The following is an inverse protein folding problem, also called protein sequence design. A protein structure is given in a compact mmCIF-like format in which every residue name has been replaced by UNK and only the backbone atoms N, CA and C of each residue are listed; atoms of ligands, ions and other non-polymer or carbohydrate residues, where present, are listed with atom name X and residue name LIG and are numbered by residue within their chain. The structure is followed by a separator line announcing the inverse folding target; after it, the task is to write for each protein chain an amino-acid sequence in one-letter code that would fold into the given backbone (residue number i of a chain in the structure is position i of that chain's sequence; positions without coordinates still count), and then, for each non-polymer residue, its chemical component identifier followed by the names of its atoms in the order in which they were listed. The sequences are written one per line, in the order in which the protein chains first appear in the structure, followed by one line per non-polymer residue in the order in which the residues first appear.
data_IF_404540152580
#
_entry.id   IF_404540152580
#
_cell.length_a   1.000
_cell.length_b   1.000
_cell.length_c   1.000
_cell.angle_alpha   90.00
_cell.angle_beta   90.00
_cell.angle_gamma   90.00
#
_symmetry.space_group_name_H-M   'P 1'
#
loop_
_entity.id
_entity.type
_entity.pdbx_description
1 polymer ?
#
# COMPACT_ATOMS: atom_id res chain seq x y z
N UNK A 1 -11.53 17.82 25.02
CA UNK A 1 -10.81 17.45 23.97
C UNK A 1 -11.33 18.48 23.38
N UNK A 2 -9.81 19.05 22.52
CA UNK A 2 -10.12 20.16 21.93
C UNK A 2 -9.87 19.21 20.14
N UNK A 3 -10.41 19.96 19.30
CA UNK A 3 -10.55 20.02 17.95
C UNK A 3 -8.75 19.54 17.49
N UNK A 4 -7.96 20.41 17.71
CA UNK A 4 -6.69 20.07 17.23
C UNK A 4 -6.04 18.50 17.76
N UNK A 5 -6.17 17.94 18.49
CA UNK A 5 -5.85 16.81 18.98
C UNK A 5 -6.51 15.68 18.49
N UNK A 6 -7.21 15.52 17.95
CA UNK A 6 -8.17 14.79 17.20
C UNK A 6 -7.81 14.47 15.82
N UNK A 7 -7.51 15.79 15.10
CA UNK A 7 -7.20 15.73 13.93
C UNK A 7 -5.73 15.61 13.64
N UNK A 8 -4.69 15.70 14.88
CA UNK A 8 -3.55 15.36 14.75
C UNK A 8 -3.17 13.71 14.57
N UNK A 9 -4.12 13.40 16.02
CA UNK A 9 -4.29 12.14 16.14
C UNK A 9 -4.45 11.14 14.55
N UNK A 10 -5.22 11.56 14.01
CA UNK A 10 -5.79 10.76 13.00
C UNK A 10 -5.00 10.86 11.68
N UNK A 11 -4.27 12.17 11.21
CA UNK A 11 -3.57 12.59 10.49
C UNK A 11 -1.84 11.48 11.26
N UNK A 12 -1.65 11.37 12.33
CA UNK A 12 -0.28 10.78 12.75
C UNK A 12 -0.83 9.46 12.20
N UNK A 13 -1.95 8.40 12.40
CA UNK A 13 -2.05 7.30 12.40
C UNK A 13 -1.92 7.06 10.66
N UNK A 14 -2.76 8.04 9.73
CA UNK A 14 -2.88 7.48 8.32
C UNK A 14 -1.12 8.04 7.90
N UNK A 15 -0.53 8.38 8.49
CA UNK A 15 0.56 8.37 7.81
C UNK A 15 1.89 7.31 8.58
N UNK A 16 1.48 6.58 9.84
CA UNK A 16 1.93 5.45 10.43
C UNK A 16 1.46 4.49 9.45
N UNK A 17 0.41 4.23 8.98
CA UNK A 17 -0.47 3.30 8.05
C UNK A 17 0.10 3.31 6.90
N UNK A 18 0.54 4.59 5.84
CA UNK A 18 1.14 4.52 5.21
C UNK A 18 2.84 3.92 4.97
N UNK A 19 3.85 4.00 5.91
CA UNK A 19 4.58 3.97 5.98
C UNK A 19 4.49 2.32 6.49
N UNK A 20 4.13 1.96 7.42
CA UNK A 20 3.60 0.50 7.33
C UNK A 20 3.42 0.02 6.19
N UNK A 21 2.98 0.46 5.00
CA UNK A 21 2.25 -0.39 4.30
C UNK A 21 3.43 -0.01 3.17
N UNK A 22 4.60 0.82 3.13
CA UNK A 22 5.77 0.80 2.04
C UNK A 22 6.30 -0.34 2.74
N UNK A 23 6.80 -0.28 4.04
CA UNK A 23 7.75 -1.34 4.61
C UNK A 23 7.19 -2.58 4.32
N UNK A 24 6.05 -2.99 4.36
CA UNK A 24 5.69 -4.02 3.93
C UNK A 24 5.61 -4.38 2.31
N UNK A 25 5.30 -3.61 1.66
CA UNK A 25 4.68 -3.99 0.42
C UNK A 25 6.00 -3.58 -0.85
N UNK A 26 6.54 -2.86 -0.24
CA UNK A 26 7.55 -2.29 -1.54
C UNK A 26 8.88 -3.08 -1.89
N UNK A 27 9.09 -3.41 -3.24
CA UNK A 27 9.85 -4.80 -3.26
C UNK A 27 9.19 -6.19 -3.40
N UNK A 28 7.99 -6.33 -2.83
CA UNK A 28 7.00 -7.63 -2.69
C UNK A 28 6.69 -7.91 -4.40
N UNK A 29 6.72 -9.17 -4.53
CA UNK A 29 5.84 -9.50 -5.48
C UNK A 29 4.67 -9.71 -5.59
N UNK A 30 3.52 -9.27 -6.39
CA UNK A 30 2.04 -9.82 -6.16
C UNK A 30 1.65 -9.88 -7.51
N UNK A 31 -0.10 -10.05 -7.35
CA UNK A 31 -0.55 -10.47 -8.20
C UNK A 31 -1.71 -9.79 -8.25
N UNK A 32 -2.84 -8.80 -8.99
CA UNK A 32 -3.71 -8.46 -8.96
C UNK A 32 -5.16 -8.86 -9.08
N UNK A 33 -5.81 -8.96 -9.32
CA UNK A 33 -7.24 -10.00 -9.40
C UNK A 33 -7.34 -9.53 -10.70
N UNK A 34 -6.96 -8.80 -11.48
CA UNK A 34 -7.29 -8.93 -12.95
C UNK A 34 -5.96 -9.22 -13.52
N UNK A 35 -4.99 -10.31 -13.20
CA UNK A 35 -4.13 -11.27 -13.34
C UNK A 35 -3.02 -10.18 -13.73
N UNK A 36 -3.03 -9.03 -13.62
CA UNK A 36 -1.22 -8.77 -13.48
C UNK A 36 -0.81 -9.40 -12.49
N UNK A 37 0.67 -9.29 -12.91
CA UNK A 37 1.73 -9.52 -11.56
C UNK A 37 2.94 -8.77 -12.30
N UNK A 38 3.18 -8.46 -10.81
CA UNK A 38 5.15 -7.77 -10.95
C UNK A 38 5.66 -7.35 -9.33
N UNK A 39 6.19 -6.44 -9.26
CA UNK A 39 6.76 -5.82 -8.12
C UNK A 39 6.57 -4.77 -7.64
N UNK A 40 5.98 -4.24 -6.31
CA UNK A 40 4.92 -3.21 -5.92
C UNK A 40 6.36 -2.20 -5.74
N UNK A 41 6.24 -0.86 -6.69
CA UNK A 41 6.99 -0.44 -6.93
C UNK A 41 7.07 0.89 -6.08
N UNK A 42 5.72 1.48 -5.63
CA UNK A 42 5.45 2.87 -5.01
C UNK A 42 3.90 2.49 -3.88
N UNK A 43 4.23 2.93 -3.04
CA UNK A 43 2.62 3.12 -2.07
C UNK A 43 2.24 4.59 -1.97
N UNK A 44 1.09 5.21 -2.09
CA UNK A 44 0.44 6.00 -2.41
C UNK A 44 -0.82 5.97 -1.35
N UNK A 45 -1.33 7.20 -0.78
CA UNK A 45 -2.85 7.72 -0.14
C UNK A 45 -3.61 8.67 -1.63
N UNK A 46 -4.86 8.02 -1.64
CA UNK A 46 -5.37 8.66 -2.77
C UNK A 46 -6.48 9.96 -1.93
N UNK A 47 -7.22 10.42 -2.47
CA UNK A 47 -7.73 11.43 -2.01
C UNK A 47 -8.54 11.69 -1.00
N UNK A 48 -9.26 9.93 -0.19
CA UNK A 48 -9.57 10.00 0.77
C UNK A 48 -9.16 9.35 1.89
N UNK A 49 -7.22 9.31 1.90
CA UNK A 49 -6.55 9.26 2.35
C UNK A 49 -6.66 7.28 2.32
N UNK A 50 -7.08 6.49 1.39
CA UNK A 50 -6.90 5.37 1.23
C UNK A 50 -5.36 4.75 0.38
N UNK A 51 -5.40 3.69 0.78
CA UNK A 51 -3.65 2.98 0.37
C UNK A 51 -3.42 2.21 -1.16
N UNK A 52 -3.06 2.67 -1.74
CA UNK A 52 -2.82 2.46 -3.28
C UNK A 52 -1.24 2.08 -3.92
N UNK A 53 -1.12 1.53 -4.62
CA UNK A 53 -0.05 0.81 -5.09
C UNK A 53 0.41 0.78 -6.03
N UNK A 54 1.48 1.52 -7.11
CA UNK A 54 1.96 0.84 -8.57
C UNK A 54 2.81 -0.31 -8.42
N UNK A 55 2.65 -0.85 -9.62
CA UNK A 55 3.33 -2.27 -10.06
C UNK A 55 4.18 -2.07 -11.30
N UNK A 56 5.74 -2.58 -10.76
CA UNK A 56 6.66 -1.77 -11.51
C UNK A 56 6.37 -2.41 -13.56
N UNK A 57 6.48 -1.81 -14.18
CA UNK A 57 6.30 -2.34 -15.69
C UNK A 57 4.54 -2.44 -15.39
N UNK A 58 3.76 -1.41 -15.12
CA UNK A 58 2.57 -1.47 -15.49
C UNK A 58 1.94 -0.21 -15.09
N UNK A 59 1.30 0.67 -15.86
CA UNK A 59 0.40 1.99 -15.77
C UNK A 59 -1.02 1.81 -15.24
N UNK A 60 -0.76 2.72 -13.58
CA UNK A 60 -1.83 2.67 -13.46
C UNK A 60 -1.48 2.74 -11.19
N UNK A 61 -2.84 2.90 -10.51
CA UNK A 61 -2.33 3.22 -9.35
C UNK A 61 -3.84 1.68 -8.60
N UNK A 62 -3.85 0.89 -7.83
CA UNK A 62 -4.23 0.05 -7.80
C UNK A 62 -4.47 -0.13 -6.23
N UNK A 63 -5.76 0.24 -5.18
CA UNK A 63 -6.15 -0.19 -4.29
C UNK A 63 -5.70 -1.60 -3.60
N UNK A 64 -4.72 -1.43 -2.09
CA UNK A 64 -4.15 -2.25 -2.04
C UNK A 64 -5.10 -3.77 -1.31
N UNK A 65 -6.70 -4.07 -1.43
CA UNK A 65 -7.26 -5.15 -1.51
C UNK A 65 -7.52 -5.49 -2.66
N UNK A 66 -7.31 -5.11 -3.83
CA UNK A 66 -6.78 -5.59 -5.35
C UNK A 66 -5.58 -6.93 -4.80
N UNK A 67 -4.87 -6.84 -4.11
CA UNK A 67 -3.24 -7.69 -4.20
C UNK A 67 -3.75 -9.20 -3.50
N UNK A 68 -2.86 -10.09 -4.19
CA UNK A 68 -2.85 -11.51 -3.74
C UNK A 68 -1.49 -10.99 -3.32
N UNK A 69 -1.01 -11.04 -2.08
CA UNK A 69 0.61 -11.06 -1.81
C UNK A 69 0.83 -12.70 -2.54
N UNK A 70 2.29 -13.13 -2.97
CA UNK A 70 2.52 -13.98 -3.67
C UNK A 70 3.63 -14.30 -1.92
N UNK A 71 2.83 -15.84 -1.57
CA UNK A 71 3.77 -16.30 -0.34
C UNK A 71 5.29 -16.26 -0.46
N UNK A 72 6.06 -15.51 0.22
CA UNK A 72 7.45 -16.31 -0.03
C UNK A 72 7.70 -17.40 0.07
N UNK A 73 7.39 -18.46 -0.36
CA UNK A 73 8.30 -19.32 0.04
C UNK A 73 9.36 -20.28 -0.32
N UNK A 74 10.20 -19.55 -0.81
CA UNK A 74 11.89 -19.44 -1.28
C UNK A 74 12.35 -18.82 -0.09
N UNK A 75 12.30 -20.10 1.12
CA UNK A 75 13.33 -20.62 1.75
C UNK A 75 14.13 -20.84 1.28
N UNK A 76 15.24 -20.16 0.92
CA UNK A 76 16.46 -21.12 0.69
C UNK A 76 17.49 -21.77 1.63
#
# INVERSE_FOLDING_TARGET
MTMSDDWTKRATNILRELHAAETELIGRGVILTDGKAGTVDHVFLDEVHGLRISIGGHDGKWPISTLKLLDSGFAR
#
